data_IF_871001130332
#
_entry.id   IF_871001130332
#
_cell.length_a   1.000
_cell.length_b   1.000
_cell.length_c   1.000
_cell.angle_alpha   90.00
_cell.angle_beta   90.00
_cell.angle_gamma   90.00
#
_symmetry.space_group_name_H-M   'P 1'
#
loop_
_entity.id
_entity.type
_entity.pdbx_description
1 polymer ?
#
# COMPACT_ATOMS: atom_id res chain seq x y z
N UNK A 1 -24.17 35.21 23.51
CA UNK A 1 -23.13 35.25 22.60
C UNK A 1 -22.11 34.71 22.64
N UNK A 2 -21.82 33.35 22.56
CA UNK A 2 -20.79 31.96 22.37
C UNK A 2 -20.19 33.29 21.81
N UNK A 3 -18.69 33.72 22.71
CA UNK A 3 -17.63 34.44 22.21
C UNK A 3 -16.74 33.68 20.87
N UNK A 4 -16.29 34.09 20.29
CA UNK A 4 -16.04 33.50 18.92
C UNK A 4 -14.33 33.02 19.22
N UNK A 5 -13.88 32.04 18.83
CA UNK A 5 -12.66 31.77 19.66
C UNK A 5 -11.65 31.90 18.85
N UNK A 6 -10.78 32.56 19.04
CA UNK A 6 -9.73 33.02 17.53
C UNK A 6 -8.47 31.79 17.86
N UNK A 7 -7.88 31.86 16.89
CA UNK A 7 -6.73 30.87 16.56
C UNK A 7 -5.38 31.34 17.40
N UNK A 8 -5.27 30.40 18.14
CA UNK A 8 -3.51 30.97 18.95
C UNK A 8 -2.83 31.31 17.66
N UNK A 9 -1.95 32.28 18.31
CA UNK A 9 -0.85 32.98 17.49
C UNK A 9 0.12 32.42 16.60
N UNK A 10 0.24 31.47 17.20
CA UNK A 10 1.17 30.52 16.44
C UNK A 10 0.67 28.73 15.78
N UNK A 11 -0.63 29.39 15.72
CA UNK A 11 -0.96 28.58 14.25
C UNK A 11 -0.31 28.52 13.52
N UNK A 12 -0.79 29.73 12.29
CA UNK A 12 0.03 29.42 10.77
C UNK A 12 1.55 29.02 11.26
N UNK A 13 2.24 29.48 11.93
CA UNK A 13 3.26 28.50 12.13
C UNK A 13 3.83 27.43 12.29
N UNK A 14 2.81 26.86 13.26
CA UNK A 14 3.05 25.35 13.56
C UNK A 14 2.07 24.72 12.12
N UNK A 15 1.37 25.00 11.46
CA UNK A 15 0.70 24.53 10.35
C UNK A 15 1.60 24.69 9.02
N UNK A 16 2.50 25.49 8.95
CA UNK A 16 2.99 25.40 8.12
C UNK A 16 5.00 25.06 8.07
N UNK A 17 5.11 24.43 9.57
CA UNK A 17 5.90 23.78 9.69
C UNK A 17 5.55 22.13 9.24
N UNK A 18 4.42 21.99 9.33
CA UNK A 18 3.23 20.44 9.33
C UNK A 18 3.55 20.56 7.81
N UNK A 19 3.35 21.49 7.40
CA UNK A 19 3.53 21.09 5.93
C UNK A 19 4.61 20.92 4.92
N UNK A 20 5.78 21.44 5.65
CA UNK A 20 7.15 21.38 4.77
C UNK A 20 7.70 19.85 4.63
N UNK A 21 7.60 19.35 3.61
CA UNK A 21 7.82 18.37 2.72
C UNK A 21 9.73 18.41 2.41
N UNK A 22 10.24 17.04 2.74
CA UNK A 22 11.84 16.76 2.91
C UNK A 22 12.00 16.36 1.35
N UNK A 23 11.16 16.42 0.73
CA UNK A 23 11.19 16.32 -0.96
C UNK A 23 11.36 17.34 -1.75
N UNK A 24 11.79 17.64 -2.65
CA UNK A 24 12.37 18.88 -3.57
C UNK A 24 11.87 18.26 -5.55
N UNK A 25 11.56 19.55 -5.79
CA UNK A 25 11.23 19.28 -7.28
C UNK A 25 12.54 18.88 -8.01
N UNK A 26 12.10 17.86 -8.85
CA UNK A 26 13.61 17.32 -9.93
C UNK A 26 13.86 15.86 -9.03
N UNK A 27 13.84 15.83 -7.92
CA UNK A 27 14.09 14.37 -7.33
C UNK A 27 13.63 13.73 -8.12
N UNK A 28 14.02 12.37 -8.15
CA UNK A 28 13.35 10.51 -9.01
C UNK A 28 13.35 9.83 -7.25
N UNK A 29 11.97 9.18 -8.17
CA UNK A 29 11.32 8.06 -6.85
C UNK A 29 11.11 7.12 -7.83
N UNK A 30 10.89 5.32 -7.07
CA UNK A 30 10.03 4.22 -7.93
C UNK A 30 8.55 4.38 -7.41
N UNK A 31 7.30 4.43 -8.08
CA UNK A 31 5.97 4.91 -7.85
C UNK A 31 5.33 3.49 -8.64
N UNK A 32 4.08 3.19 -8.19
CA UNK A 32 3.47 1.91 -8.64
C UNK A 32 3.00 2.62 -9.73
N UNK A 33 2.80 1.83 -11.31
CA UNK A 33 1.92 2.39 -12.12
C UNK A 33 0.62 2.52 -12.42
N UNK A 34 0.34 3.31 -12.18
CA UNK A 34 -1.18 3.71 -12.61
C UNK A 34 -2.10 2.93 -13.29
N UNK A 35 -1.49 2.22 -14.53
CA UNK A 35 -1.93 1.45 -15.57
C UNK A 35 -1.63 -0.05 -15.38
N UNK A 36 -0.56 -0.36 -14.42
CA UNK A 36 -1.05 -1.85 -14.18
C UNK A 36 0.09 -1.70 -12.49
N UNK A 37 -0.48 -1.98 -11.59
CA UNK A 37 -0.28 -2.08 -10.52
C UNK A 37 0.56 -3.00 -10.01
N UNK A 38 0.96 -3.85 -10.93
CA UNK A 38 1.65 -5.33 -10.68
C UNK A 38 3.02 -4.82 -10.70
N UNK A 39 3.18 -3.41 -10.95
CA UNK A 39 5.08 -2.71 -11.42
C UNK A 39 4.96 -1.64 -10.86
N UNK A 40 6.51 -0.51 -10.78
CA UNK A 40 6.47 0.41 -10.82
C UNK A 40 7.27 0.87 -11.72
N UNK A 41 7.38 2.44 -11.58
CA UNK A 41 7.83 3.15 -12.92
C UNK A 41 8.90 3.94 -12.40
N UNK A 42 9.91 4.66 -13.02
CA UNK A 42 10.62 5.64 -12.33
C UNK A 42 9.87 6.94 -12.56
N UNK A 43 9.65 7.86 -11.47
CA UNK A 43 9.42 8.92 -11.72
C UNK A 43 9.99 10.32 -11.20
N UNK A 44 9.89 11.90 -12.07
CA UNK A 44 10.20 12.59 -11.46
C UNK A 44 9.33 13.74 -10.65
N UNK A 45 9.25 14.25 -9.61
CA UNK A 45 9.22 15.28 -8.46
C UNK A 45 9.03 16.47 -9.36
N UNK A 46 7.59 16.78 -10.14
CA UNK A 46 7.95 18.28 -10.70
C UNK A 46 7.13 19.54 -9.77
N UNK A 47 6.67 19.18 -8.93
CA UNK A 47 6.26 20.52 -8.26
C UNK A 47 5.50 19.46 -6.81
N UNK A 48 5.41 20.82 -5.64
CA UNK A 48 5.07 20.25 -4.21
C UNK A 48 4.47 21.13 -3.48
N UNK A 49 2.86 20.97 -3.14
CA UNK A 49 2.36 21.66 -3.03
C UNK A 49 1.84 21.28 -1.53
N UNK A 50 2.37 21.63 -0.12
CA UNK A 50 2.41 20.92 1.12
C UNK A 50 2.71 19.88 0.99
N UNK A 51 2.19 19.03 1.37
CA UNK A 51 2.93 17.23 1.52
C UNK A 51 2.35 16.71 0.30
N UNK A 52 1.74 17.11 -0.75
CA UNK A 52 1.37 16.64 -1.81
C UNK A 52 2.07 16.80 -2.74
N UNK A 53 2.64 15.79 -3.64
CA UNK A 53 3.89 16.25 -4.94
C UNK A 53 3.12 15.24 -5.74
N UNK A 54 2.95 16.37 -7.11
CA UNK A 54 3.34 16.40 -8.67
C UNK A 54 4.25 15.62 -9.17
N UNK A 55 3.94 14.44 -9.62
CA UNK A 55 5.07 13.50 -9.87
C UNK A 55 4.34 13.46 -11.46
N UNK A 56 6.05 12.92 -12.44
CA UNK A 56 5.36 12.62 -13.95
C UNK A 56 6.45 11.15 -13.99
N UNK A 57 5.61 10.55 -14.43
CA UNK A 57 6.60 9.57 -15.20
C UNK A 57 7.69 9.54 -16.63
N UNK A 58 8.97 9.10 -16.23
CA UNK A 58 9.90 9.17 -16.62
C UNK A 58 10.02 8.88 -18.44
N UNK A 59 9.77 7.58 -18.40
CA UNK A 59 9.81 7.04 -19.50
C UNK A 59 7.83 6.70 -20.23
N UNK A 60 7.16 8.06 -20.36
CA UNK A 60 5.66 7.38 -20.87
C UNK A 60 5.66 8.80 -21.73
N UNK A 61 5.20 8.35 -23.05
CA UNK A 61 4.97 9.01 -23.89
C UNK A 61 3.30 9.28 -24.66
N UNK A 62 2.41 9.23 -22.90
CA UNK A 62 0.91 9.64 -23.00
C UNK A 62 0.61 10.94 -21.94
N UNK A 63 -0.75 11.60 -22.53
CA UNK A 63 -1.19 12.75 -21.60
C UNK A 63 -1.18 12.09 -20.13
N UNK A 64 -1.09 11.26 -19.89
CA UNK A 64 -1.68 10.69 -18.17
C UNK A 64 -0.26 10.33 -17.73
N UNK A 65 0.90 11.28 -17.53
CA UNK A 65 1.94 10.49 -17.17
C UNK A 65 2.06 11.51 -16.19
N UNK A 66 1.07 12.01 -15.77
CA UNK A 66 1.20 13.44 -14.74
C UNK A 66 0.45 12.71 -13.36
N UNK A 67 0.47 12.88 -12.47
CA UNK A 67 -0.70 12.93 -11.11
C UNK A 67 -0.05 13.40 -10.06
N UNK A 68 -1.09 13.23 -8.94
CA UNK A 68 -1.09 13.91 -7.76
C UNK A 68 -0.70 12.84 -6.49
N UNK A 69 0.00 12.69 -5.80
CA UNK A 69 0.54 11.62 -4.73
C UNK A 69 1.07 12.20 -3.07
N UNK A 70 0.32 11.66 -2.63
CA UNK A 70 0.56 12.36 -0.93
C UNK A 70 2.24 11.54 -0.82
N UNK A 71 2.80 12.43 -0.14
CA UNK A 71 4.30 11.91 0.29
C UNK A 71 4.43 11.10 1.42
N UNK A 72 3.63 10.77 2.09
CA UNK A 72 3.17 9.27 3.25
C UNK A 72 2.23 7.89 2.04
N UNK A 73 2.44 8.34 0.88
CA UNK A 73 1.40 7.29 0.16
C UNK A 73 2.23 6.06 0.12
N UNK A 74 1.65 4.78 0.65
CA UNK A 74 2.28 3.70 0.10
C UNK A 74 2.35 2.89 -0.98
N UNK A 75 2.20 3.84 -2.07
CA UNK A 75 2.64 3.65 -3.70
C UNK A 75 3.75 3.88 -4.15
N UNK A 76 4.90 5.21 -3.22
CA UNK A 76 5.92 5.93 -3.42
C UNK A 76 6.74 4.98 -3.04
N UNK A 77 8.34 5.09 -3.69
CA UNK A 77 9.26 4.23 -2.80
C UNK A 77 10.67 4.75 -3.23
N UNK A 78 11.46 4.62 -2.64
CA UNK A 78 13.03 5.18 -2.85
C UNK A 78 13.79 4.73 -4.09
N UNK A 79 14.54 5.02 -4.79
CA UNK A 79 15.67 4.76 -5.82
C UNK A 79 15.99 3.37 -5.79
N UNK A 80 15.91 2.26 -6.28
CA UNK A 80 16.61 0.93 -6.16
C UNK A 80 15.58 0.10 -5.36
N UNK A 81 14.56 0.79 -4.93
CA UNK A 81 13.88 -0.47 -3.78
C UNK A 81 13.06 -1.76 -4.38
N UNK A 82 12.45 -1.60 -5.87
CA UNK A 82 12.09 -2.31 -6.74
C UNK A 82 13.59 -3.41 -6.47
N UNK A 83 14.49 -3.60 -7.12
CA UNK A 83 15.60 -4.47 -7.29
C UNK A 83 15.73 -4.43 -5.88
N UNK A 84 15.68 -3.74 -4.81
CA UNK A 84 16.04 -4.45 -3.54
C UNK A 84 15.17 -5.59 -2.95
N UNK A 85 14.06 -4.93 -3.18
CA UNK A 85 12.57 -5.93 -2.35
C UNK A 85 12.57 -7.09 -3.70
N UNK A 86 12.83 -7.05 -5.13
CA UNK A 86 12.51 -8.17 -6.05
C UNK A 86 10.97 -7.89 -6.67
N UNK A 87 10.80 -6.33 -6.66
CA UNK A 87 9.59 -6.40 -7.15
C UNK A 87 9.94 -5.73 -8.97
N UNK A 88 9.07 -5.92 -9.53
CA UNK A 88 8.95 -5.47 -11.13
C UNK A 88 8.75 -4.19 -11.22
N UNK A 89 9.65 -3.48 -12.26
CA UNK A 89 9.65 -1.71 -12.66
C UNK A 89 10.09 -2.16 -13.49
N UNK A 90 9.36 -0.69 -14.60
CA UNK A 90 9.85 -0.66 -16.06
C UNK A 90 10.92 0.81 -15.67
N UNK A 91 11.91 0.68 -16.46
CA UNK A 91 12.76 1.57 -16.06
C UNK A 91 13.78 1.81 -18.04
N UNK A 92 14.62 3.07 -17.96
CA UNK A 92 16.10 2.75 -19.11
C UNK A 92 17.03 1.90 -18.58
N UNK A 93 17.77 1.28 -19.18
CA UNK A 93 18.89 0.81 -19.13
C UNK A 93 19.51 1.42 -18.21
N UNK A 94 19.78 3.10 -18.64
CA UNK A 94 20.53 3.34 -17.45
C UNK A 94 20.44 3.08 -15.98
N UNK A 95 19.28 3.67 -15.68
CA UNK A 95 19.08 3.32 -14.37
C UNK A 95 18.85 2.21 -14.14
N UNK A 96 18.83 0.91 -14.85
CA UNK A 96 19.40 -0.13 -14.09
C UNK A 96 20.95 -0.74 -14.02
N UNK A 97 21.59 -0.21 -14.80
CA UNK A 97 22.85 -0.26 -14.75
C UNK A 97 23.38 0.60 -13.86
N UNK A 98 22.70 1.99 -13.05
CA UNK A 98 23.15 2.97 -12.21
C UNK A 98 22.72 2.40 -10.63
N UNK A 99 21.47 1.65 -10.67
CA UNK A 99 21.27 0.87 -9.66
C UNK A 99 22.04 -0.40 -9.31
N UNK A 100 22.34 -1.24 -10.14
CA UNK A 100 23.22 -2.45 -10.04
C UNK A 100 24.82 -2.14 -9.77
N UNK A 101 25.11 -1.10 -9.86
CA UNK A 101 26.68 -0.37 -9.21
C UNK A 101 26.15 0.65 -8.10
N UNK A 102 25.16 0.45 -7.71
CA UNK A 102 24.38 1.32 -6.37
C UNK A 102 25.22 3.32 -6.32
N UNK A 103 25.08 3.31 -7.47
CA UNK A 103 25.51 4.56 -8.19
C UNK A 103 24.16 5.86 -8.33
N UNK A 104 23.73 5.93 -7.00
CA UNK A 104 22.64 6.86 -6.81
C UNK A 104 23.06 8.01 -6.68
N UNK A 105 22.35 9.29 -7.44
CA UNK A 105 22.66 10.84 -7.88
C UNK A 105 21.92 11.57 -6.76
N UNK A 106 22.54 13.24 -6.66
CA UNK A 106 21.85 13.90 -5.19
C UNK A 106 20.40 13.93 -5.73
N UNK A 107 19.89 13.87 -6.90
CA UNK A 107 18.45 14.24 -7.12
C UNK A 107 17.25 12.84 -6.79
N UNK A 108 18.58 11.71 -6.03
CA UNK A 108 17.70 10.34 -6.42
C UNK A 108 16.56 10.70 -4.84
N UNK A 109 15.49 10.61 -4.50
CA UNK A 109 14.80 10.03 -3.39
C UNK A 109 15.64 8.89 -2.54
N UNK A 110 16.37 8.83 -1.45
CA UNK A 110 16.91 8.22 -0.74
C UNK A 110 15.93 6.94 0.82
N UNK A 111 16.58 6.29 0.93
CA UNK A 111 15.40 5.34 1.74
C UNK A 111 15.16 5.69 3.42
N UNK A 112 16.48 6.95 3.18
CA UNK A 112 16.02 7.53 4.89
C UNK A 112 14.91 8.23 4.73
N UNK A 113 14.42 8.92 3.21
CA UNK A 113 13.65 10.04 3.30
C UNK A 113 11.61 9.00 3.56
N UNK A 114 11.85 7.89 3.86
CA UNK A 114 10.64 6.63 3.64
C UNK A 114 10.53 6.21 4.91
N UNK A 115 9.27 6.03 5.79
CA UNK A 115 9.04 5.60 6.51
C UNK A 115 9.87 4.14 6.44
N UNK A 116 10.68 3.76 6.86
CA UNK A 116 10.56 1.67 6.78
C UNK A 116 10.10 0.93 7.43
N UNK A 117 8.98 -0.06 7.07
CA UNK A 117 8.37 -0.74 7.53
C UNK A 117 9.33 -1.78 8.25
N UNK A 118 8.44 -1.63 9.89
CA UNK A 118 9.44 -2.95 10.80
C UNK A 118 9.74 -4.52 9.74
N UNK A 119 10.71 -4.93 10.01
CA UNK A 119 11.21 -6.52 8.92
C UNK A 119 12.16 -6.78 9.95
N UNK A 120 12.03 -8.18 9.97
CA UNK A 120 10.79 -8.84 10.78
C UNK A 120 10.09 -7.96 11.26
N UNK A 121 8.13 -8.74 11.26
CA UNK A 121 7.38 -7.93 12.11
C UNK A 121 8.01 -8.35 13.84
N UNK A 122 7.68 -7.29 14.88
CA UNK A 122 7.35 -7.92 16.26
C UNK A 122 6.90 -8.98 16.98
N UNK A 123 6.76 -9.77 17.34
CA UNK A 123 6.23 -11.33 17.77
C UNK A 123 5.21 -12.21 16.65
N UNK A 124 5.82 -11.82 15.13
CA UNK A 124 5.93 -12.78 14.43
C UNK A 124 5.86 -14.53 15.39
N UNK A 125 5.10 -15.03 15.02
CA UNK A 125 4.95 -15.98 15.45
C UNK A 125 6.35 -17.25 14.83
N UNK A 126 6.83 -18.01 15.59
CA UNK A 126 7.90 -19.12 15.19
C UNK A 126 6.86 -20.42 14.58
N UNK A 127 7.41 -20.77 13.24
CA UNK A 127 6.71 -22.20 13.00
C UNK A 127 7.60 -23.40 14.00
N UNK A 128 6.54 -24.65 13.98
CA UNK A 128 7.15 -25.85 14.96
C UNK A 128 8.45 -26.00 14.87
N UNK A 129 9.62 -25.40 13.62
CA UNK A 129 10.58 -25.65 13.32
C UNK A 129 11.21 -24.72 14.00
N UNK A 130 11.03 -23.72 14.55
CA UNK A 130 11.51 -22.70 15.58
C UNK A 130 12.05 -21.72 14.30
N UNK A 131 11.88 -21.55 13.04
CA UNK A 131 11.65 -20.47 12.28
C UNK A 131 10.79 -19.50 12.30
N UNK A 132 10.52 -18.56 12.08
CA UNK A 132 9.94 -17.20 11.90
C UNK A 132 8.32 -17.77 10.80
N UNK A 133 7.58 -16.71 11.45
CA UNK A 133 6.27 -17.98 10.68
C UNK A 133 6.76 -16.01 9.37
N UNK A 134 6.06 -16.92 8.42
CA UNK A 134 6.32 -16.12 6.86
C UNK A 134 4.96 -16.34 6.70
N UNK A 135 4.57 -15.53 5.81
CA UNK A 135 3.23 -15.56 4.50
C UNK A 135 4.07 -16.52 3.40
N UNK A 136 2.68 -17.60 3.00
CA UNK A 136 3.02 -18.27 1.95
C UNK A 136 2.20 -18.38 1.11
N UNK A 137 2.82 -18.87 -0.39
CA UNK A 137 1.88 -18.58 -1.59
C UNK A 137 0.91 -19.96 -1.36
N UNK A 138 -0.56 -18.69 -1.95
CA UNK A 138 -1.88 -19.08 -2.01
C UNK A 138 -2.60 -19.34 -0.19
N UNK A 139 -1.72 -18.70 -0.12
CA UNK A 139 -2.82 -18.13 1.38
C UNK A 139 -3.66 -17.27 1.63
N UNK A 140 -4.69 -17.56 1.74
CA UNK A 140 -5.87 -16.12 1.68
C UNK A 140 -5.89 -15.29 2.97
N UNK A 141 -5.96 -14.61 2.70
CA UNK A 141 -5.96 -13.03 3.22
C UNK A 141 -7.56 -12.64 3.33
N UNK A 142 -7.95 -11.34 3.73
CA UNK A 142 -8.41 -10.41 3.78
C UNK A 142 -7.83 -8.69 3.22
N UNK A 143 -7.66 -8.38 2.61
CA UNK A 143 -7.39 -6.99 2.37
C UNK A 143 -8.13 -6.04 1.72
N UNK A 144 -7.78 -4.19 2.06
CA UNK A 144 -8.24 -3.85 0.95
C UNK A 144 -7.66 -3.47 -0.28
N UNK A 145 -8.72 -3.19 -1.43
CA UNK A 145 -8.86 -3.22 -2.46
C UNK A 145 -7.75 -1.98 -2.99
N UNK A 146 -6.74 -1.83 -3.75
CA UNK A 146 -5.86 -0.64 -3.98
C UNK A 146 -6.59 -0.09 -5.42
N UNK A 147 -7.75 -0.36 -5.45
CA UNK A 147 -8.57 0.32 -6.51
C UNK A 147 -9.82 0.65 -6.00
N UNK A 148 -10.69 0.47 -4.83
CA UNK A 148 -11.38 0.72 -3.96
C UNK A 148 -10.96 0.62 -2.84
N UNK A 149 -10.71 1.88 -1.85
CA UNK A 149 -10.32 2.20 -1.00
C UNK A 149 -10.93 1.61 0.21
N UNK A 150 -12.41 1.63 -0.25
CA UNK A 150 -13.59 2.17 0.69
C UNK A 150 -13.88 0.27 1.08
N UNK A 151 -13.17 -0.77 0.43
CA UNK A 151 -13.62 -1.97 0.47
C UNK A 151 -12.55 -2.94 0.40
N UNK A 152 -13.23 -3.58 1.57
CA UNK A 152 -12.31 -5.17 1.85
C UNK A 152 -12.90 -6.21 0.91
N UNK A 153 -11.43 -7.18 0.42
CA UNK A 153 -12.09 -8.28 -0.36
C UNK A 153 -11.04 -9.58 0.05
N UNK A 154 -11.92 -10.43 -0.45
CA UNK A 154 -11.32 -11.61 -0.19
C UNK A 154 -10.20 -11.23 -1.12
N UNK A 155 -9.04 -11.80 -0.75
CA UNK A 155 -7.45 -11.88 -2.02
C UNK A 155 -6.99 -13.16 -1.43
N UNK A 156 -5.56 -13.43 -2.29
CA UNK A 156 -4.60 -14.73 -2.29
C UNK A 156 -3.56 -14.01 -2.49
N UNK A 157 -2.58 -14.71 -1.72
CA UNK A 157 -0.81 -14.51 -2.04
C UNK A 157 -0.38 -14.64 -2.63
N UNK A 158 0.10 -14.30 -3.66
CA UNK A 158 0.51 -15.20 -4.69
C UNK A 158 2.12 -14.83 -5.07
N UNK A 159 2.91 -13.85 -4.28
CA UNK A 159 3.88 -13.68 -4.47
C UNK A 159 4.70 -13.40 -3.43
N UNK A 160 6.12 -13.78 -2.77
CA UNK A 160 6.88 -13.06 -1.72
C UNK A 160 7.73 -12.57 -2.16
N UNK A 161 8.15 -11.55 -1.81
CA UNK A 161 8.94 -10.57 -1.86
C UNK A 161 10.23 -10.53 -0.69
N UNK A 162 11.19 -9.79 -1.21
CA UNK A 162 12.57 -9.71 0.13
C UNK A 162 11.71 -8.39 1.08
N UNK A 163 12.23 -8.63 2.69
CA UNK A 163 12.27 -7.72 3.48
C UNK A 163 10.39 -7.75 3.90
N UNK A 164 9.95 -8.43 3.63
CA UNK A 164 8.31 -8.52 4.06
C UNK A 164 7.03 -7.69 2.83
N UNK A 165 7.70 -7.82 2.06
CA UNK A 165 6.91 -7.25 1.10
C UNK A 165 6.18 -8.95 0.36
N UNK A 166 4.57 -8.74 -0.10
CA UNK A 166 3.69 -9.43 -0.78
C UNK A 166 2.95 -8.82 -1.78
N UNK A 167 3.62 -9.91 -2.59
CA UNK A 167 1.98 -10.11 -4.00
C UNK A 167 0.74 -10.22 -3.70
N UNK A 168 -0.23 -9.92 -3.89
CA UNK A 168 -1.56 -10.07 -3.47
C UNK A 168 -2.65 -10.09 -4.81
N UNK A 169 -3.65 -10.90 -5.13
CA UNK A 169 -4.61 -10.78 -5.88
C UNK A 169 -5.76 -10.69 -5.13
N UNK A 170 -6.76 -9.85 -5.64
CA UNK A 170 -8.42 -9.60 -5.18
C UNK A 170 -8.88 -11.53 -5.91
N UNK A 171 -9.79 -12.37 -5.20
CA UNK A 171 -10.20 -13.18 -5.24
C UNK A 171 -11.58 -12.67 -6.30
N UNK A 172 -12.04 -13.12 -7.70
CA UNK A 172 -13.60 -13.09 -7.92
C UNK A 172 -12.98 -12.18 -9.47
N UNK A 173 -11.95 -11.27 -9.45
CA UNK A 173 -11.33 -11.02 -10.93
C UNK A 173 -10.95 -12.42 -11.36
N UNK A 174 -11.18 -11.79 -13.22
CA UNK A 174 -10.95 -12.84 -13.98
C UNK A 174 -9.59 -13.32 -13.62
N UNK A 175 -9.83 -14.58 -14.15
CA UNK A 175 -7.95 -15.48 -13.81
C UNK A 175 -7.00 -14.74 -14.81
N UNK A 176 -6.20 -13.46 -14.68
CA UNK A 176 -5.37 -13.26 -15.26
C UNK A 176 -3.98 -13.81 -14.86
N UNK A 177 -3.13 -14.79 -16.02
CA UNK A 177 -2.26 -15.91 -15.82
C UNK A 177 -1.15 -14.92 -15.92
N UNK A 178 -1.02 -13.52 -16.08
CA UNK A 178 0.29 -12.58 -16.58
C UNK A 178 0.68 -11.98 -15.22
N UNK A 179 -0.50 -12.34 -13.98
CA UNK A 179 -0.13 -11.53 -12.53
C UNK A 179 -0.51 -9.76 -12.93
N UNK A 180 -0.90 -9.43 -14.14
CA UNK A 180 -0.86 -7.68 -14.04
C UNK A 180 -2.04 -7.24 -12.95
N UNK A 181 -2.64 -7.99 -12.65
CA UNK A 181 -3.85 -7.77 -11.24
C UNK A 181 -3.03 -7.89 -10.08
N UNK A 182 -2.01 -8.37 -9.94
CA UNK A 182 -1.16 -8.30 -8.17
C UNK A 182 -0.98 -6.90 -7.96
N UNK A 183 -0.77 -6.95 -6.58
CA UNK A 183 -0.46 -5.47 -6.18
C UNK A 183 0.20 -6.42 -4.93
N UNK A 184 1.36 -4.75 -4.42
CA UNK A 184 2.40 -5.26 -3.39
C UNK A 184 1.80 -4.67 -2.21
N UNK A 185 1.85 -5.12 -1.07
CA UNK A 185 1.38 -4.93 0.12
C UNK A 185 2.73 -5.28 1.17
N UNK A 186 4.03 -4.01 2.02
CA UNK A 186 4.63 -5.00 2.90
C UNK A 186 3.69 -5.51 4.25
N UNK A 187 4.25 -6.16 4.92
CA UNK A 187 3.47 -7.28 5.79
C UNK A 187 3.01 -6.85 6.73
N UNK A 188 3.34 -5.67 7.18
CA UNK A 188 3.22 -4.65 8.36
C UNK A 188 1.75 -3.48 7.88
N UNK A 189 1.63 -3.73 6.62
CA UNK A 189 0.74 -2.87 6.48
C UNK A 189 -0.89 -2.55 6.86
N UNK A 190 -1.25 -1.88 7.83
CA UNK A 190 -2.54 -1.45 8.24
C UNK A 190 -3.77 -2.23 6.83
N UNK A 191 -3.49 -2.40 5.67
CA UNK A 191 -4.42 -2.68 4.96
C UNK A 191 -4.55 -3.93 4.43
N UNK A 192 -3.65 -5.00 5.29
CA UNK A 192 -4.33 -6.54 5.31
C UNK A 192 -4.51 -6.85 6.61
N UNK A 193 -5.66 -7.97 6.69
CA UNK A 193 -6.19 -8.25 7.45
C UNK A 193 -6.26 -9.89 7.52
N UNK A 194 -6.35 -10.68 8.33
CA UNK A 194 -6.40 -12.43 8.79
C UNK A 194 -7.80 -12.45 8.31
N UNK A 195 -7.92 -13.77 7.59
CA UNK A 195 -9.50 -13.90 7.55
C UNK A 195 -10.55 -13.97 8.25
N UNK A 196 -11.66 -13.65 8.25
CA UNK A 196 -12.67 -13.27 9.55
C UNK A 196 -12.59 -12.64 10.01
N UNK A 197 -11.38 -11.27 9.81
CA UNK A 197 -11.54 -9.65 10.25
C UNK A 197 -12.81 -8.99 10.02
N UNK A 198 -12.79 -8.67 8.95
CA UNK A 198 -14.25 -8.16 8.35
C UNK A 198 -15.77 -8.48 9.19
N UNK A 199 -15.61 -9.95 9.00
CA UNK A 199 -17.08 -10.58 10.07
C UNK A 199 -16.92 -10.16 11.45
N UNK A 200 -15.75 -9.79 11.79
CA UNK A 200 -15.69 -10.00 13.86
C UNK A 200 -15.48 -8.23 13.85
N UNK A 201 -15.62 -7.37 13.32
CA UNK A 201 -15.62 -6.10 13.08
C UNK A 201 -17.02 -5.36 12.64
N UNK A 202 -17.70 -6.44 12.06
CA UNK A 202 -19.49 -5.72 11.27
C UNK A 202 -18.47 -5.02 10.23
N UNK A 203 -17.77 -5.31 9.55
CA UNK A 203 -17.08 -4.48 8.21
C UNK A 203 -17.36 -5.34 7.50
N UNK A 204 -18.27 -4.62 5.88
CA UNK A 204 -18.68 -5.54 4.96
C UNK A 204 -17.85 -6.09 4.17
N UNK A 205 -17.71 -7.28 3.80
CA UNK A 205 -16.43 -8.19 2.96
C UNK A 205 -17.28 -8.44 1.43
N UNK A 206 -15.95 -7.50 0.57
CA UNK A 206 -16.54 -8.12 -0.69
C UNK A 206 -16.34 -9.20 -1.24
N UNK A 207 -17.09 -10.23 -1.11
CA UNK A 207 -16.95 -11.86 -1.60
C UNK A 207 -16.23 -11.95 -3.03
N UNK A 208 -15.55 -12.78 -3.31
CA UNK A 208 -15.62 -13.70 -4.43
C UNK A 208 -16.78 -13.81 -5.25
N UNK A 209 -16.64 -13.89 -6.47
CA UNK A 209 -17.63 -14.42 -7.93
C UNK A 209 -18.17 -15.33 -7.28
N UNK A 210 -19.42 -15.68 -7.32
CA UNK A 210 -20.03 -17.04 -7.04
C UNK A 210 -20.67 -17.15 -5.87
N UNK A 211 -19.91 -16.25 -4.56
CA UNK A 211 -20.38 -16.60 -3.11
C UNK A 211 -21.05 -15.15 -2.95
N UNK A 212 -21.59 -14.61 -4.07
CA UNK A 212 -22.71 -13.35 -3.33
C UNK A 212 -23.47 -13.43 -2.76
N UNK A 213 -24.02 -14.37 -2.43
CA UNK A 213 -25.33 -14.92 -1.54
C UNK A 213 -25.04 -15.65 -0.58
N UNK A 214 -24.15 -16.02 -0.21
CA UNK A 214 -24.04 -16.84 1.14
C UNK A 214 -22.29 -16.84 0.51
N UNK A 215 -21.40 -16.64 1.70
CA UNK A 215 -20.02 -16.87 1.67
C UNK A 215 -19.52 -17.51 3.39
N UNK A 216 -18.59 -18.36 3.51
CA UNK A 216 -18.90 -18.78 4.89
C UNK A 216 -16.94 -19.05 4.10
N UNK A 217 -16.03 -18.88 4.99
CA UNK A 217 -14.53 -18.76 5.14
C UNK A 217 -14.32 -20.41 5.06
N UNK A 218 -14.94 -21.17 5.91
CA UNK A 218 -14.55 -22.82 6.21
C UNK A 218 -14.72 -22.99 5.15
N UNK A 219 -15.36 -23.11 4.00
CA UNK A 219 -16.44 -23.74 2.85
C UNK A 219 -15.24 -23.45 1.46
N UNK A 220 -14.92 -21.62 1.66
CA UNK A 220 -14.36 -20.97 0.47
C UNK A 220 -12.90 -21.98 0.92
N UNK A 221 -11.84 -22.07 1.78
CA UNK A 221 -10.86 -22.37 1.74
C UNK A 221 -11.00 -24.25 1.27
N UNK A 222 -11.80 -24.71 2.42
CA UNK A 222 -12.06 -26.23 1.41
C UNK A 222 -12.54 -26.80 0.04
N UNK A 223 -12.81 -25.19 -0.69
CA UNK A 223 -13.39 -25.44 -1.86
C UNK A 223 -12.25 -25.56 -2.96
N UNK A 224 -10.99 -24.00 -2.63
CA UNK A 224 -10.33 -23.64 -3.00
C UNK A 224 -8.80 -24.21 -2.76
N UNK A 225 -9.32 -25.21 -1.61
CA UNK A 225 -8.25 -26.33 -1.47
C UNK A 225 -6.86 -25.32 -0.90
N UNK A 226 -7.19 -24.27 -0.43
CA UNK A 226 -6.31 -23.10 0.30
C UNK A 226 -6.47 -23.03 1.82
N UNK A 227 -5.32 -22.04 2.19
CA UNK A 227 -4.93 -21.94 4.00
C UNK A 227 -4.97 -20.70 3.94
N UNK A 228 -6.04 -20.43 4.88
CA UNK A 228 -6.08 -19.23 5.89
C UNK A 228 -4.43 -18.67 6.21
N UNK A 229 -4.50 -17.78 5.97
CA UNK A 229 -2.59 -17.18 6.45
C UNK A 229 -2.97 -16.79 8.11
N UNK A 230 -1.82 -17.27 8.88
CA UNK A 230 -1.87 -17.09 10.07
C UNK A 230 -2.26 -15.84 11.04
N UNK A 231 -3.30 -15.74 11.79
CA UNK A 231 -3.21 -14.53 12.46
C UNK A 231 -1.99 -13.96 13.29
N UNK A 232 -0.71 -14.57 13.65
CA UNK A 232 0.26 -14.23 14.15
C UNK A 232 0.84 -13.46 13.26
N UNK A 233 1.09 -13.57 11.43
CA UNK A 233 1.76 -12.83 10.62
C UNK A 233 1.46 -11.56 10.50
N UNK A 234 -0.07 -11.30 11.08
CA UNK A 234 -0.57 -9.72 10.94
C UNK A 234 -0.02 -8.92 12.20
N UNK A 235 0.21 -8.03 11.91
CA UNK A 235 1.17 -6.89 13.20
C UNK A 235 -0.36 -7.26 14.38
N UNK A 236 0.34 -7.75 15.47
CA UNK A 236 -0.74 -7.79 16.93
C UNK A 236 -0.42 -6.24 17.27
N UNK A 237 -1.27 -5.21 16.86
CA UNK A 237 -1.49 -3.96 17.79
C UNK A 237 -2.25 -4.29 18.71
N UNK A 238 -1.65 -4.33 19.72
CA UNK A 238 -2.65 -4.33 21.40
C UNK A 238 -2.68 -2.79 21.08
N UNK A 239 -2.74 -1.70 20.48
CA UNK A 239 -3.36 -0.68 20.05
C UNK A 239 -4.74 -0.75 19.97
N UNK A 240 -4.86 -2.05 19.04
CA UNK A 240 -6.85 -2.57 18.59
C UNK A 240 -7.61 -2.34 19.80
N UNK A 241 -6.99 -2.34 20.75
CA UNK A 241 -7.71 -2.74 22.52
C UNK A 241 -8.26 -1.34 22.94
N UNK A 242 -7.87 0.09 22.16
CA UNK A 242 -8.62 1.20 22.59
C UNK A 242 -9.53 2.03 21.36
N UNK A 243 -9.86 1.26 20.88
CA UNK A 243 -10.96 1.83 19.60
C UNK A 243 -10.64 2.38 18.97
N UNK A 244 -8.94 2.72 19.04
CA UNK A 244 -8.76 3.77 17.94
C UNK A 244 -8.53 3.75 16.83
N UNK A 245 -8.24 2.53 16.03
CA UNK A 245 -7.92 2.25 15.13
C UNK A 245 -8.93 1.76 14.08
N UNK A 246 -10.27 1.19 14.70
CA UNK A 246 -11.52 0.96 13.95
C UNK A 246 -11.91 2.35 13.25
N UNK A 247 -11.55 3.24 13.91
CA UNK A 247 -11.97 4.70 14.20
C UNK A 247 -11.45 5.28 12.90
N UNK A 248 -10.18 5.20 12.63
CA UNK A 248 -8.89 5.57 11.72
C UNK A 248 -9.59 4.74 10.42
N UNK A 249 -9.47 3.61 10.42
CA UNK A 249 -9.69 2.96 9.41
C UNK A 249 -11.09 3.32 8.56
N UNK A 250 -12.38 3.67 9.33
CA UNK A 250 -13.61 4.15 9.29
C UNK A 250 -12.88 5.84 8.95
N UNK A 251 -12.22 6.84 9.38
CA UNK A 251 -12.31 7.87 9.15
C UNK A 251 -11.24 7.86 7.84
N UNK A 252 -10.19 7.32 7.74
CA UNK A 252 -9.55 6.80 6.68
C UNK A 252 -10.42 6.54 5.27
N UNK A 253 -11.10 5.86 5.30
CA UNK A 253 -12.11 5.11 4.51
C UNK A 253 -13.57 6.86 4.24
N UNK A 254 -13.63 7.38 5.38
CA UNK A 254 -14.56 7.74 5.11
C UNK A 254 -14.21 9.48 4.64
N UNK A 255 -12.63 9.83 5.01
CA UNK A 255 -11.98 11.05 4.08
C UNK A 255 -12.00 10.78 2.78
N UNK A 256 -11.66 9.44 2.36
CA UNK A 256 -11.47 9.27 0.48
C UNK A 256 -13.31 9.02 0.02
N UNK A 257 -14.20 8.91 0.79
CA UNK A 257 -15.32 8.71 0.08
C UNK A 257 -16.22 10.29 -0.04
N UNK A 258 -15.40 11.34 0.19
CA UNK A 258 -16.37 12.63 0.05
C UNK A 258 -15.87 13.38 -1.93
N UNK A 259 -15.33 12.68 -2.39
CA UNK A 259 -15.19 12.97 -4.00
C UNK A 259 -15.53 12.12 -4.71
N UNK A 260 -15.93 12.03 -5.58
CA UNK A 260 -16.99 11.32 -6.55
C UNK A 260 -15.64 11.11 -7.75
N UNK A 261 -15.10 10.71 -7.85
CA UNK A 261 -14.31 10.00 -9.10
C UNK A 261 -13.30 9.12 -8.52
N UNK A 262 -13.34 7.83 -8.97
CA UNK A 262 -12.71 6.39 -8.45
C UNK A 262 -12.10 6.11 -8.68
N UNK A 263 -11.01 6.76 -10.12
CA UNK A 263 -10.35 6.40 -11.22
C UNK A 263 -9.02 6.75 -10.54
N UNK A 264 -9.10 8.51 -10.27
CA UNK A 264 -8.20 9.36 -9.43
C UNK A 264 -8.12 9.16 -7.73
N UNK A 265 -8.32 8.62 -7.14
CA UNK A 265 -8.33 8.15 -5.77
C UNK A 265 -6.83 7.82 -5.27
N UNK A 266 -6.44 6.84 -6.12
CA UNK A 266 -4.68 6.55 -5.31
C UNK A 266 -3.77 7.41 -5.61
N UNK A 267 -4.17 8.39 -6.85
CA UNK A 267 -2.92 9.20 -7.25
C UNK A 267 -3.35 10.50 -6.97
N UNK A 268 -4.35 11.17 -6.23
CA UNK A 268 -5.07 12.30 -6.07
C UNK A 268 -4.71 12.31 -4.73
N UNK A 269 -4.12 11.46 -3.69
CA UNK A 269 -4.10 11.76 -2.24
C UNK A 269 -2.49 11.94 -2.19
#
# INVERSE_FOLDING_TARGET
MTGARTLPSNFYPKVQESVQSIFKPGMKLEVVDKMRICQVRVATILEITGRRLRLQYDEVDHDDKEFWCHEESPLIHPVGWARRVGHQIVASQEYFDRCAMDNFLDTDCTPDMFPEPQWPLPGAGTTNNGLPATFQVGCKIEAVDPLNLSTICVATLMKVLRFGYIMVRIDGYENDATGSDWFCYHSSSPLIFPPGFAERNNIQLKRPTGYEDKFSWYEYLKETRSQAAPVSLFCRRDDIKHGFKVKYLKCFIFFYISDNNFTDCLFKI
#
